data_IF_207386031978
#
_entry.id   IF_207386031978
#
_cell.length_a   1.000
_cell.length_b   1.000
_cell.length_c   1.000
_cell.angle_alpha   90.00
_cell.angle_beta   90.00
_cell.angle_gamma   90.00
#
_symmetry.space_group_name_H-M   'P 1'
#
loop_
_entity.id
_entity.type
_entity.pdbx_description
1 polymer ?
#
# COMPACT_ATOMS: atom_id res chain seq x y z
N UNK A 1 13.94 13.34 -12.07
CA UNK A 1 12.74 13.19 -11.53
C UNK A 1 12.89 13.50 -9.78
N UNK A 2 12.54 13.82 -8.85
CA UNK A 2 13.03 14.39 -7.63
C UNK A 2 11.94 12.80 -7.20
N UNK A 3 12.63 12.40 -6.39
CA UNK A 3 12.43 10.83 -4.97
C UNK A 3 11.49 11.79 -4.20
N UNK A 4 10.18 11.38 -3.95
CA UNK A 4 9.18 11.67 -2.55
C UNK A 4 9.61 11.03 -1.62
N UNK A 5 9.19 12.40 -0.61
CA UNK A 5 9.50 11.20 0.84
C UNK A 5 8.39 10.93 0.96
N UNK A 6 8.06 10.65 2.64
CA UNK A 6 7.10 9.97 2.84
C UNK A 6 5.84 10.47 3.38
N UNK A 7 5.98 11.93 2.98
CA UNK A 7 4.61 13.07 3.47
C UNK A 7 4.12 13.09 2.11
N UNK A 8 5.03 13.63 0.98
CA UNK A 8 4.68 13.80 -0.21
C UNK A 8 4.38 12.11 -0.89
N UNK A 9 4.31 11.08 -0.40
CA UNK A 9 3.47 9.82 -0.89
C UNK A 9 2.51 10.14 -0.18
N UNK A 10 2.31 10.14 1.20
CA UNK A 10 1.24 10.23 1.78
C UNK A 10 -0.09 11.12 1.82
N UNK A 11 0.70 12.64 0.75
CA UNK A 11 -0.20 13.31 0.42
C UNK A 11 -0.73 13.27 -0.96
N UNK A 12 0.21 12.28 -1.87
CA UNK A 12 -0.17 11.56 -2.73
C UNK A 12 -1.34 10.91 -3.17
N UNK A 13 -1.40 10.43 -2.27
CA UNK A 13 -2.16 8.75 -1.77
C UNK A 13 -3.85 9.68 -1.13
N UNK A 14 -3.72 10.20 -0.02
CA UNK A 14 -4.78 11.39 0.22
C UNK A 14 -5.71 11.84 -0.89
N UNK A 15 -4.85 12.07 -2.03
CA UNK A 15 -5.31 13.25 -3.02
C UNK A 15 -6.03 12.43 -3.84
N UNK A 16 -5.71 11.39 -4.39
CA UNK A 16 -5.98 10.17 -5.16
C UNK A 16 -7.05 9.36 -4.44
N UNK A 17 -7.00 9.21 -3.09
CA UNK A 17 -7.94 8.35 -2.93
C UNK A 17 -9.52 8.13 -3.15
N UNK A 18 -10.00 9.30 -3.44
CA UNK A 18 -11.60 9.18 -4.06
C UNK A 18 -11.45 8.41 -4.89
N UNK A 19 -10.58 9.01 -6.47
CA UNK A 19 -10.26 7.80 -7.21
C UNK A 19 -10.28 6.74 -7.30
N UNK A 20 -9.20 6.12 -6.11
CA UNK A 20 -9.24 4.79 -6.71
C UNK A 20 -10.38 3.62 -5.69
N UNK A 21 -10.87 4.89 -4.77
CA UNK A 21 -12.06 4.14 -4.19
C UNK A 21 -13.39 4.11 -4.98
N UNK A 22 -13.19 4.56 -6.40
CA UNK A 22 -14.55 4.76 -7.31
C UNK A 22 -14.15 3.29 -8.31
N UNK A 23 -12.52 3.17 -8.38
CA UNK A 23 -12.35 2.20 -9.31
C UNK A 23 -12.20 1.05 -9.08
N UNK A 24 -12.14 0.90 -7.29
CA UNK A 24 -11.46 0.05 -6.89
C UNK A 24 -12.10 0.17 -5.69
N UNK A 25 -13.31 -0.54 -5.61
CA UNK A 25 -14.29 -0.30 -3.97
C UNK A 25 -14.08 -0.49 -2.92
N UNK A 26 -13.31 -2.00 -3.17
CA UNK A 26 -12.42 -3.23 -2.11
C UNK A 26 -11.06 -2.41 -1.40
N UNK A 27 -11.23 -1.15 -1.74
CA UNK A 27 -9.92 -0.51 -1.38
C UNK A 27 -10.25 -0.03 0.34
N UNK A 28 -11.47 0.31 0.16
CA UNK A 28 -12.32 0.80 1.76
C UNK A 28 -12.23 0.24 2.42
N UNK A 29 -11.90 -1.24 2.64
CA UNK A 29 -11.89 -2.42 3.53
C UNK A 29 -10.45 -2.20 4.30
N UNK A 30 -9.44 -1.27 3.56
CA UNK A 30 -8.20 -1.23 4.17
C UNK A 30 -8.57 0.22 5.58
N UNK A 31 -7.71 -0.89 6.41
CA UNK A 31 -7.15 0.51 7.56
C UNK A 31 -6.25 1.93 7.16
N UNK A 32 -6.31 2.77 7.79
CA UNK A 32 -5.36 4.08 7.06
C UNK A 32 -3.83 3.64 7.19
N UNK A 33 -3.58 2.49 8.25
CA UNK A 33 -2.55 1.98 8.33
C UNK A 33 -2.57 0.80 7.33
N UNK A 34 -3.03 -0.11 7.09
CA UNK A 34 -3.21 -1.37 5.57
C UNK A 34 -3.07 -0.08 4.72
N UNK A 35 -3.74 1.01 3.93
CA UNK A 35 -3.41 1.66 2.76
C UNK A 35 -2.28 1.94 2.90
N UNK A 36 -1.51 2.78 3.72
CA UNK A 36 -0.31 2.91 3.67
C UNK A 36 0.19 2.19 3.07
N UNK A 37 0.54 0.95 3.86
CA UNK A 37 1.54 -0.05 3.28
C UNK A 37 1.15 -0.62 1.71
N UNK A 38 -0.63 -0.98 1.49
CA UNK A 38 -0.73 -1.11 0.39
C UNK A 38 -0.26 -0.16 -1.12
N UNK A 39 0.22 1.39 -0.52
CA UNK A 39 0.59 2.09 -1.59
C UNK A 39 2.26 1.69 -2.20
N UNK A 40 2.65 1.36 -0.44
CA UNK A 40 4.25 1.31 -0.49
C UNK A 40 4.49 -0.13 -1.38
N UNK A 41 3.53 -1.15 -1.06
CA UNK A 41 3.34 -1.91 -1.76
C UNK A 41 3.72 -2.30 -3.46
N UNK A 42 2.86 -0.96 -4.33
CA UNK A 42 2.93 -0.72 -5.41
C UNK A 42 4.66 -0.57 -6.36
N UNK A 43 5.43 -0.08 -4.86
CA UNK A 43 6.44 0.27 -5.45
C UNK A 43 7.77 -0.74 -5.77
N UNK A 44 9.11 -0.63 -5.72
CA UNK A 44 9.88 -1.53 -5.67
C UNK A 44 10.92 -1.80 -4.75
N UNK A 45 10.08 -0.86 -3.36
CA UNK A 45 10.72 -1.28 -2.15
C UNK A 45 10.14 -2.83 -1.40
N UNK A 46 11.01 -3.24 -0.81
CA UNK A 46 10.90 -3.79 0.13
C UNK A 46 10.25 -3.90 1.17
N UNK A 47 9.42 -4.75 2.11
CA UNK A 47 9.17 -4.91 2.68
C UNK A 47 9.45 -4.69 4.34
N UNK A 48 11.32 -4.56 4.03
CA UNK A 48 12.24 -3.93 5.10
C UNK A 48 12.23 -2.16 5.03
N UNK A 49 12.52 -1.74 3.76
CA UNK A 49 12.48 -0.72 3.50
C UNK A 49 10.91 0.38 3.65
N UNK A 50 10.00 -0.49 3.68
CA UNK A 50 8.73 -0.21 3.83
C UNK A 50 8.63 0.35 4.84
N UNK A 51 9.13 -0.97 5.96
CA UNK A 51 8.98 -0.62 7.90
C UNK A 51 9.78 0.97 8.12
N UNK A 52 10.72 0.88 7.24
CA UNK A 52 11.71 2.07 7.32
C UNK A 52 11.32 3.35 7.29
N UNK A 53 10.57 2.86 5.91
CA UNK A 53 9.60 4.82 6.09
C UNK A 53 8.09 5.04 7.19
N UNK A 54 7.67 3.68 7.21
CA UNK A 54 6.57 4.11 8.31
C UNK A 54 7.32 3.90 9.28
N UNK A 55 8.05 3.73 10.00
CA UNK A 55 8.80 3.84 11.05
C UNK A 55 7.97 2.90 11.84
N UNK A 56 8.07 1.35 11.89
CA UNK A 56 7.30 0.20 12.21
C UNK A 56 8.26 -1.16 11.86
N UNK A 57 8.20 -2.03 12.39
CA UNK A 57 9.06 -3.06 12.87
C UNK A 57 8.58 -3.93 11.43
N UNK A 58 9.13 -4.58 11.16
CA UNK A 58 9.52 -5.69 9.77
C UNK A 58 8.10 -6.69 9.61
N UNK A 59 8.33 -7.25 11.13
CA UNK A 59 7.17 -7.84 11.51
C UNK A 59 5.71 -7.24 11.40
N UNK A 60 5.53 -5.83 11.85
CA UNK A 60 4.45 -5.21 11.62
C UNK A 60 4.11 -5.02 9.99
N UNK A 61 5.04 -4.70 9.27
CA UNK A 61 4.64 -4.29 8.14
C UNK A 61 4.27 -5.60 7.24
N UNK A 62 5.11 -6.79 7.88
CA UNK A 62 4.37 -8.70 7.02
C UNK A 62 2.70 -8.55 7.62
N UNK A 63 2.61 -8.06 9.02
CA UNK A 63 1.51 -8.49 9.24
C UNK A 63 0.26 -7.68 9.01
N UNK A 64 0.13 -6.47 8.30
CA UNK A 64 -0.44 -5.92 7.68
C UNK A 64 -0.42 -6.26 6.21
N UNK A 65 0.77 -6.78 5.46
CA UNK A 65 0.66 -7.43 4.26
C UNK A 65 -0.25 -8.62 4.33
N UNK A 66 -0.64 -9.59 5.51
CA UNK A 66 -1.23 -10.69 5.41
C UNK A 66 -2.59 -10.31 5.23
N UNK A 67 -2.97 -9.31 6.00
CA UNK A 67 -4.56 -8.72 6.32
C UNK A 67 -4.68 -8.20 5.47
N UNK A 68 -4.02 -7.03 4.35
CA UNK A 68 -4.16 -6.75 3.19
C UNK A 68 -4.88 -7.84 2.04
N UNK A 69 -3.59 -8.63 1.70
CA UNK A 69 -4.18 -9.56 0.76
C UNK A 69 -5.35 -11.14 1.20
N UNK A 70 -5.50 -10.81 2.13
CA UNK A 70 -6.73 -11.45 2.85
C UNK A 70 -7.68 -10.78 2.17
N UNK A 71 -8.08 -8.96 3.01
CA UNK A 71 -9.35 -8.13 2.45
C UNK A 71 -9.30 -8.27 1.16
N UNK A 72 -8.31 -8.18 0.44
CA UNK A 72 -8.32 -8.02 -1.40
C UNK A 72 -8.52 -9.20 -2.04
N UNK A 73 -8.84 -10.19 -1.21
CA UNK A 73 -8.57 -11.63 -1.68
C UNK A 73 -7.64 -11.97 -2.73
N UNK A 74 -6.38 -11.87 -2.42
CA UNK A 74 -5.02 -12.13 -3.02
C UNK A 74 -3.85 -12.98 -2.28
N UNK A 75 -3.07 -13.51 -2.68
CA UNK A 75 -2.66 -14.42 -2.44
C UNK A 75 -1.09 -13.81 -1.73
N UNK A 76 -0.53 -12.93 -2.81
CA UNK A 76 0.76 -12.27 -2.66
C UNK A 76 1.10 -10.73 -3.62
N UNK A 77 2.17 -10.59 -2.85
CA UNK A 77 2.61 -9.36 -3.96
C UNK A 77 2.52 -8.78 -5.44
N UNK A 78 2.99 -10.36 -5.42
CA UNK A 78 2.32 -10.16 -7.04
C UNK A 78 1.53 -10.31 -7.33
N UNK A 79 0.46 -10.85 -7.14
CA UNK A 79 -1.27 -10.94 -7.36
C UNK A 79 -1.73 -9.56 -7.12
N UNK A 80 -0.66 -8.93 -6.34
CA UNK A 80 -1.21 -7.30 -5.64
C UNK A 80 -1.13 -6.67 -6.61
N UNK A 81 0.19 -6.79 -7.54
CA UNK A 81 0.91 -5.91 -8.34
C UNK A 81 -0.04 -6.16 -9.95
N UNK A 82 0.02 -7.57 -10.29
CA UNK A 82 -0.92 -7.73 -11.07
C UNK A 82 -2.52 -6.75 -11.66
N UNK A 83 -3.16 -6.83 -9.84
CA UNK A 83 -4.12 -6.28 -10.16
C UNK A 83 -4.57 -4.82 -9.90
N UNK A 84 -3.46 -4.15 -9.26
CA UNK A 84 -3.57 -2.71 -8.80
C UNK A 84 -1.95 -1.89 -9.75
N UNK A 85 -1.54 -2.90 -10.33
CA UNK A 85 -0.02 -1.66 -10.82
C UNK A 85 -0.99 -0.49 -12.04
N UNK A 86 -1.92 -0.59 -12.13
CA UNK A 86 -2.35 0.91 -13.65
C UNK A 86 -2.59 1.83 -12.77
N UNK A 87 -2.72 1.61 -11.13
CA UNK A 87 -2.78 2.73 -10.52
C UNK A 87 -1.98 3.75 -10.52
#
# INVERSE_FOLDING_TARGET
MEKLNYFDYLALAQNEYKLLLEKYPELALLSKREFEVFAQLLTDKTQAQIAKELFVSHSSVHFHCKNIYKKLSINSRKQLLIKYKEI
#
